data_IF_866133771689
#
_entry.id   IF_866133771689
#
_cell.length_a   1.000
_cell.length_b   1.000
_cell.length_c   1.000
_cell.angle_alpha   90.00
_cell.angle_beta   90.00
_cell.angle_gamma   90.00
#
_symmetry.space_group_name_H-M   'P 1'
#
loop_
_entity.id
_entity.type
_entity.pdbx_description
1 polymer ?
#
# COMPACT_ATOMS: atom_id res chain seq x y z
N UNK A 1 0.74 4.15 -0.44
CA UNK A 1 2.27 3.36 -1.27
C UNK A 1 2.58 2.91 -2.93
N UNK A 2 3.44 3.60 -3.27
CA UNK A 2 4.04 3.03 -4.47
C UNK A 2 4.72 2.14 -4.38
N UNK A 3 5.11 1.46 -5.66
CA UNK A 3 6.31 0.09 -5.25
C UNK A 3 7.69 0.09 -4.71
N UNK A 4 8.00 1.37 -4.96
CA UNK A 4 9.18 1.81 -4.15
C UNK A 4 9.43 1.97 -2.84
N UNK A 5 7.77 2.22 -1.99
CA UNK A 5 7.68 1.90 -0.90
C UNK A 5 8.10 0.82 -0.42
N UNK A 6 7.12 -0.07 -1.20
CA UNK A 6 6.84 -1.78 -0.42
C UNK A 6 8.40 -2.09 -0.33
N UNK A 7 8.83 -1.95 -1.94
CA UNK A 7 10.58 -3.05 -1.88
C UNK A 7 11.31 -2.36 -0.34
N UNK A 8 11.28 -0.75 -0.43
CA UNK A 8 12.21 -0.47 0.78
C UNK A 8 11.50 -0.92 2.00
N UNK A 9 10.44 -0.82 2.30
CA UNK A 9 9.82 -1.30 3.63
C UNK A 9 10.30 -2.67 3.64
N UNK A 10 10.06 -3.72 2.40
CA UNK A 10 10.65 -5.48 2.83
C UNK A 10 12.01 -5.40 3.00
N UNK A 11 13.04 -4.46 2.60
CA UNK A 11 14.20 -4.41 2.66
C UNK A 11 14.60 -4.52 4.21
N UNK A 12 13.92 -3.53 4.43
CA UNK A 12 13.76 -2.81 6.26
C UNK A 12 13.48 -4.06 7.06
N UNK A 13 12.44 -4.72 6.69
CA UNK A 13 11.68 -5.62 7.89
C UNK A 13 12.03 -6.83 7.37
N UNK A 14 12.84 -7.62 6.42
CA UNK A 14 12.86 -8.83 6.27
C UNK A 14 13.32 -10.04 6.66
N UNK A 15 14.76 -9.45 7.34
CA UNK A 15 15.31 -9.92 8.53
C UNK A 15 14.52 -10.35 10.31
N UNK A 16 13.51 -9.71 10.16
CA UNK A 16 12.60 -10.12 11.53
C UNK A 16 12.13 -11.03 11.46
N UNK A 17 12.27 -11.70 13.03
CA UNK A 17 11.29 -12.95 13.35
C UNK A 17 10.05 -13.06 12.73
N UNK A 18 9.64 -11.85 12.88
CA UNK A 18 7.98 -11.48 12.52
C UNK A 18 7.68 -10.21 11.47
N UNK A 19 8.21 -10.20 10.07
CA UNK A 19 7.92 -9.32 9.21
C UNK A 19 6.61 -9.21 9.01
N UNK A 20 6.26 -7.37 9.04
CA UNK A 20 4.93 -7.06 8.85
C UNK A 20 4.99 -5.75 7.57
N UNK A 21 4.58 -5.45 6.62
CA UNK A 21 4.40 -4.27 5.95
C UNK A 21 3.08 -3.40 6.24
N UNK A 22 2.67 -2.33 6.69
CA UNK A 22 1.43 -1.73 6.35
C UNK A 22 1.40 -0.52 5.50
N UNK A 23 0.51 -0.91 4.43
CA UNK A 23 0.37 0.23 3.04
C UNK A 23 -1.19 0.73 3.28
N UNK A 24 -1.23 1.93 2.70
CA UNK A 24 -2.27 3.00 2.84
C UNK A 24 -2.51 3.34 1.47
N UNK A 25 -3.78 3.94 1.08
CA UNK A 25 -3.86 4.99 0.30
C UNK A 25 -5.05 5.62 1.08
N UNK A 26 -5.55 7.08 0.51
CA UNK A 26 -6.78 8.16 0.93
C UNK A 26 -7.59 7.84 -0.06
N UNK A 27 -9.04 7.69 0.70
CA UNK A 27 -10.03 7.30 0.28
C UNK A 27 -11.58 7.95 0.36
N UNK A 28 -11.14 9.06 1.12
CA UNK A 28 -12.40 10.12 1.21
C UNK A 28 -11.91 10.99 -0.29
N UNK A 29 -13.35 11.59 -0.66
CA UNK A 29 -13.69 11.96 -1.94
C UNK A 29 -12.88 13.39 -2.15
N UNK A 30 -12.69 14.05 -1.43
CA UNK A 30 -11.60 15.41 -1.10
C UNK A 30 -10.31 14.96 -1.59
N UNK A 31 -9.78 13.64 -1.23
CA UNK A 31 -8.44 13.40 -1.10
C UNK A 31 -8.37 12.54 -2.64
N UNK A 32 -9.36 11.81 -2.96
CA UNK A 32 -9.71 11.03 -4.58
C UNK A 32 -9.18 11.96 -5.85
N UNK A 33 -10.45 13.40 -5.64
CA UNK A 33 -10.67 14.17 -6.18
C UNK A 33 -9.35 15.27 -6.15
N UNK A 34 -8.79 15.88 -5.68
CA UNK A 34 -7.93 16.89 -5.33
C UNK A 34 -6.33 16.92 -4.92
N UNK A 35 -5.97 15.74 -4.35
CA UNK A 35 -4.83 15.05 -3.99
C UNK A 35 -4.07 14.28 -4.79
N UNK A 36 -5.58 12.91 -5.08
CA UNK A 36 -4.45 12.37 -5.80
C UNK A 36 -4.87 12.24 -7.29
N UNK A 37 -6.07 13.44 -7.52
CA UNK A 37 -6.63 13.30 -8.99
C UNK A 37 -6.92 11.76 -9.67
N UNK A 38 -7.38 11.17 -8.85
CA UNK A 38 -7.83 9.76 -9.47
C UNK A 38 -9.54 9.22 -9.36
N UNK A 39 -10.30 9.17 -9.92
CA UNK A 39 -11.44 8.44 -9.52
C UNK A 39 -11.69 7.27 -8.83
N UNK A 40 -12.41 6.13 -8.35
CA UNK A 40 -12.96 5.28 -7.37
C UNK A 40 -11.69 4.36 -7.56
N UNK A 41 -12.31 3.86 -8.68
CA UNK A 41 -11.81 2.43 -9.36
C UNK A 41 -10.17 2.82 -9.94
N UNK A 42 -9.48 3.67 -9.57
CA UNK A 42 -8.13 3.84 -9.83
C UNK A 42 -7.76 3.54 -8.79
N UNK A 43 -8.56 4.22 -7.56
CA UNK A 43 -7.53 4.26 -6.08
C UNK A 43 -7.70 2.76 -5.79
N UNK A 44 -9.22 2.11 -5.82
CA UNK A 44 -9.00 1.08 -5.42
C UNK A 44 -8.07 -0.63 -6.62
N UNK A 45 -7.22 -0.01 -7.64
CA UNK A 45 -6.81 -0.81 -8.81
C UNK A 45 -4.95 -0.47 -7.67
N UNK A 46 -5.08 0.81 -7.40
CA UNK A 46 -3.83 1.02 -6.61
C UNK A 46 -3.23 0.24 -5.40
N UNK A 47 -4.48 0.19 -4.45
CA UNK A 47 -4.58 -0.53 -3.63
C UNK A 47 -4.21 -1.72 -3.58
N UNK A 48 -5.18 -3.00 -4.42
CA UNK A 48 -5.06 -3.59 -4.67
C UNK A 48 -3.29 -4.03 -5.36
N UNK A 49 -3.04 -3.24 -6.18
CA UNK A 49 -1.91 -3.54 -6.77
C UNK A 49 -0.72 -3.62 -5.67
N UNK A 50 -0.49 -2.50 -4.65
CA UNK A 50 0.47 -2.70 -3.62
C UNK A 50 -0.30 -3.66 -2.33
N UNK A 51 -1.31 -4.47 -2.33
CA UNK A 51 -1.34 -5.38 -1.39
C UNK A 51 -1.10 -5.95 -2.07
N UNK A 52 -0.68 -6.55 -3.30
CA UNK A 52 -0.68 -7.47 -3.91
C UNK A 52 1.16 -7.63 -3.96
N UNK A 53 1.35 -7.00 -4.38
CA UNK A 53 3.09 -6.72 -4.20
C UNK A 53 3.89 -7.00 -2.98
N UNK A 54 3.19 -6.30 -1.55
CA UNK A 54 3.69 -6.50 -0.50
C UNK A 54 2.96 -7.89 -0.11
N UNK A 55 2.12 -8.87 -0.18
CA UNK A 55 1.74 -9.95 -0.07
C UNK A 55 2.85 -10.65 -0.60
N UNK A 56 3.34 -10.45 -1.92
CA UNK A 56 5.09 -10.96 -2.58
C UNK A 56 5.72 -11.16 -1.93
N UNK A 57 5.90 -10.39 -0.71
CA UNK A 57 7.20 -10.39 -0.17
C UNK A 57 7.41 -10.34 1.32
N UNK A 58 5.99 -9.91 2.33
CA UNK A 58 5.77 -9.96 3.41
C UNK A 58 4.85 -10.77 3.52
N UNK A 59 4.67 -11.95 4.09
CA UNK A 59 3.92 -12.92 5.01
C UNK A 59 2.42 -12.23 5.64
N UNK A 60 2.87 -11.13 5.92
CA UNK A 60 1.99 -10.41 6.89
C UNK A 60 1.69 -8.62 6.27
N UNK A 61 0.37 -8.71 6.04
CA UNK A 61 0.53 -6.95 5.25
C UNK A 61 -1.12 -6.46 5.91
N UNK A 62 -0.89 -5.61 6.56
CA UNK A 62 -1.92 -4.15 6.80
C UNK A 62 -2.13 -3.75 5.62
N UNK A 63 -3.57 -3.39 5.56
CA UNK A 63 -3.99 -2.17 4.83
C UNK A 63 -5.04 -1.30 5.31
N UNK A 64 -5.29 0.05 5.35
CA UNK A 64 -5.59 1.29 5.92
C UNK A 64 -6.59 2.26 4.50
N UNK A 65 -7.53 2.23 4.56
CA UNK A 65 -8.36 3.65 3.89
C UNK A 65 -8.35 4.68 4.24
N UNK A 66 -7.06 5.38 4.09
CA UNK A 66 -7.15 6.98 5.03
C UNK A 66 -8.30 8.12 4.68
#
# INVERSE_FOLDING_TARGET
AVPADIERAWEAVRAAERPYIHTFIATSDIHMQYKLKKNPDQVVAMAVSAVKMARNLCPEVEFSAE
#
